data_IF_927600662374
#
_entry.id   IF_927600662374
#
_cell.length_a   1.000
_cell.length_b   1.000
_cell.length_c   1.000
_cell.angle_alpha   90.00
_cell.angle_beta   90.00
_cell.angle_gamma   90.00
#
_symmetry.space_group_name_H-M   'P 1'
#
loop_
_entity.id
_entity.type
_entity.pdbx_description
1 polymer ?
#
# COMPACT_ATOMS: atom_id res chain seq x y z
N UNK A 1 -50.43 -44.72 -10.94
CA UNK A 1 -50.43 -44.31 -12.46
C UNK A 1 -50.39 -42.65 -12.54
N UNK A 2 -49.33 -42.18 -13.82
CA UNK A 2 -48.05 -42.66 -13.71
C UNK A 2 -47.48 -41.29 -13.25
N UNK A 3 -46.00 -41.51 -12.97
CA UNK A 3 -44.51 -42.05 -13.24
C UNK A 3 -43.90 -41.37 -14.92
N UNK A 4 -42.94 -40.20 -14.68
CA UNK A 4 -42.57 -39.54 -15.69
C UNK A 4 -40.99 -39.49 -15.09
N UNK A 5 -39.96 -40.53 -15.73
CA UNK A 5 -39.34 -40.88 -16.54
C UNK A 5 -38.05 -39.55 -16.34
N UNK A 6 -37.24 -40.25 -16.05
CA UNK A 6 -35.69 -39.79 -16.49
C UNK A 6 -35.12 -39.71 -17.58
N UNK A 7 -35.04 -38.50 -18.74
CA UNK A 7 -34.10 -39.29 -19.69
C UNK A 7 -32.94 -38.34 -19.58
N UNK A 8 -32.13 -39.62 -19.70
CA UNK A 8 -30.28 -39.18 -19.77
C UNK A 8 -30.16 -38.21 -21.29
N UNK A 9 -29.52 -37.22 -21.44
CA UNK A 9 -28.72 -37.41 -22.47
C UNK A 9 -26.98 -37.41 -22.11
N UNK A 10 -26.33 -38.14 -22.79
CA UNK A 10 -25.18 -38.29 -23.08
C UNK A 10 -24.80 -37.22 -23.55
N UNK A 11 -23.29 -36.24 -23.00
CA UNK A 11 -22.52 -35.58 -24.30
C UNK A 11 -21.34 -36.42 -24.04
N UNK A 12 -20.63 -36.22 -25.64
CA UNK A 12 -19.37 -37.04 -25.90
C UNK A 12 -18.17 -36.24 -25.85
N UNK A 13 -17.23 -37.36 -24.95
CA UNK A 13 -16.22 -36.93 -24.63
C UNK A 13 -15.11 -36.86 -26.07
N UNK A 14 -15.06 -35.17 -26.67
CA UNK A 14 -14.13 -34.45 -27.36
C UNK A 14 -12.81 -34.61 -26.95
N UNK A 15 -12.20 -35.35 -27.60
CA UNK A 15 -10.58 -35.48 -27.73
C UNK A 15 -10.33 -34.27 -28.31
N UNK A 16 -9.33 -33.59 -28.35
CA UNK A 16 -8.27 -32.71 -28.75
C UNK A 16 -7.17 -32.65 -28.69
N UNK A 17 -6.33 -34.17 -29.68
CA UNK A 17 -4.92 -33.42 -30.05
C UNK A 17 -4.62 -32.36 -30.77
N UNK A 18 -3.93 -31.57 -30.28
CA UNK A 18 -3.42 -30.37 -31.01
C UNK A 18 -1.71 -30.68 -30.72
N UNK A 19 -0.87 -31.03 -31.68
CA UNK A 19 0.14 -31.93 -31.67
C UNK A 19 1.14 -30.06 -31.91
N UNK A 20 2.07 -29.61 -30.95
CA UNK A 20 2.40 -28.77 -31.18
C UNK A 20 3.77 -29.19 -32.05
N UNK A 21 4.34 -29.17 -33.22
CA UNK A 21 5.47 -29.38 -33.73
C UNK A 21 5.70 -28.00 -34.29
N UNK A 22 6.95 -27.65 -34.12
CA UNK A 22 7.73 -26.36 -34.86
C UNK A 22 7.88 -25.12 -33.79
N UNK A 23 9.53 -25.62 -33.60
CA UNK A 23 10.21 -24.85 -33.28
C UNK A 23 11.46 -24.90 -33.39
N UNK A 24 12.24 -25.81 -34.30
CA UNK A 24 13.56 -25.68 -34.41
C UNK A 24 13.87 -24.88 -35.64
N UNK A 25 13.96 -23.57 -35.17
CA UNK A 25 15.03 -22.94 -36.11
C UNK A 25 15.39 -21.66 -35.70
N UNK A 26 17.14 -21.67 -35.93
CA UNK A 26 17.45 -20.53 -35.82
C UNK A 26 18.47 -20.49 -34.49
N UNK A 27 19.40 -21.23 -34.58
CA UNK A 27 20.99 -21.01 -33.78
C UNK A 27 21.95 -21.46 -34.41
N UNK A 28 22.07 -20.91 -35.66
CA UNK A 28 23.20 -21.10 -36.68
C UNK A 28 23.20 -19.86 -37.27
N UNK A 29 24.17 -18.65 -37.19
CA UNK A 29 24.55 -17.71 -37.89
C UNK A 29 25.33 -17.20 -37.14
N UNK A 30 26.60 -16.64 -37.79
CA UNK A 30 27.65 -15.80 -37.09
C UNK A 30 28.34 -15.72 -35.67
N UNK A 31 29.01 -16.54 -36.09
CA UNK A 31 30.49 -16.65 -34.98
C UNK A 31 31.56 -16.70 -35.92
N UNK A 32 32.75 -15.86 -36.28
CA UNK A 32 33.34 -15.73 -37.41
C UNK A 32 34.78 -16.13 -36.78
N UNK A 33 35.51 -17.27 -37.36
CA UNK A 33 37.09 -17.75 -36.68
C UNK A 33 37.96 -17.04 -37.35
N UNK A 34 38.00 -16.34 -38.10
CA UNK A 34 39.25 -16.03 -38.73
C UNK A 34 39.91 -14.53 -38.38
N UNK A 35 40.27 -14.25 -37.40
CA UNK A 35 41.24 -13.04 -37.25
C UNK A 35 42.64 -14.03 -36.64
N UNK A 36 43.45 -13.67 -38.04
CA UNK A 36 44.91 -12.86 -38.52
C UNK A 36 46.15 -13.33 -37.68
N UNK A 37 46.90 -14.12 -37.73
CA UNK A 37 48.69 -14.30 -37.55
C UNK A 37 48.99 -13.43 -37.33
N UNK A 38 50.26 -13.24 -36.66
CA UNK A 38 51.15 -12.70 -36.49
C UNK A 38 52.07 -12.47 -37.77
N UNK A 39 53.17 -11.64 -38.01
CA UNK A 39 54.69 -11.33 -37.95
C UNK A 39 55.45 -11.14 -36.62
N UNK A 40 55.84 -11.47 -36.09
CA UNK A 40 57.45 -11.25 -35.13
C UNK A 40 58.13 -10.69 -36.54
N UNK A 41 58.56 -9.49 -35.90
CA UNK A 41 60.06 -8.35 -36.30
C UNK A 41 61.06 -7.70 -35.33
N UNK A 42 62.20 -8.17 -34.91
CA UNK A 42 62.85 -7.59 -34.32
C UNK A 42 63.30 -6.84 -34.65
N UNK A 43 63.33 -5.64 -33.92
CA UNK A 43 64.52 -4.70 -33.92
C UNK A 43 64.95 -3.78 -32.36
N UNK A 44 66.14 -4.02 -32.62
CA UNK A 44 66.60 -4.08 -30.96
C UNK A 44 67.52 -2.44 -31.87
N UNK A 45 67.44 -1.74 -30.93
CA UNK A 45 68.05 -0.30 -30.78
C UNK A 45 68.60 0.40 -29.05
N UNK A 46 69.50 1.06 -28.75
CA UNK A 46 69.41 1.26 -27.74
C UNK A 46 69.13 2.95 -26.81
N UNK A 47 68.71 3.11 -25.50
CA UNK A 47 68.91 3.95 -24.97
C UNK A 47 68.83 5.61 -25.45
N UNK A 48 67.54 5.23 -24.97
CA UNK A 48 66.78 6.74 -25.02
C UNK A 48 65.96 7.12 -23.58
N UNK A 49 66.33 8.36 -22.93
CA UNK A 49 66.43 8.53 -21.32
C UNK A 49 64.86 8.20 -21.10
N UNK A 50 64.85 7.97 -19.72
CA UNK A 50 63.22 7.85 -19.24
C UNK A 50 62.85 9.10 -19.60
N UNK A 51 61.51 8.94 -19.96
CA UNK A 51 60.35 9.93 -19.64
C UNK A 51 60.01 9.15 -18.87
N UNK A 52 59.37 9.96 -17.56
CA UNK A 52 58.53 9.00 -16.53
C UNK A 52 56.95 9.04 -16.99
N UNK A 53 56.50 7.51 -17.28
CA UNK A 53 55.33 7.53 -17.83
C UNK A 53 54.23 8.53 -17.10
N UNK A 54 53.66 8.95 -17.90
CA UNK A 54 52.01 9.80 -17.73
C UNK A 54 51.11 8.21 -17.52
N UNK A 55 51.22 8.50 -16.22
CA UNK A 55 50.00 7.19 -15.35
C UNK A 55 48.71 7.81 -15.90
N UNK A 56 48.38 7.29 -17.02
CA UNK A 56 47.27 7.22 -17.78
C UNK A 56 46.13 6.70 -16.61
N UNK A 57 45.47 7.80 -16.41
CA UNK A 57 44.57 7.83 -14.84
C UNK A 57 43.67 6.34 -15.14
N UNK A 58 43.48 5.35 -15.12
CA UNK A 58 42.27 4.51 -15.57
C UNK A 58 41.32 4.65 -14.47
N UNK A 59 40.22 5.25 -15.30
CA UNK A 59 38.99 5.63 -15.59
C UNK A 59 38.40 4.30 -15.18
N UNK A 60 38.95 3.75 -13.82
CA UNK A 60 38.03 2.46 -13.07
C UNK A 60 36.45 3.19 -12.89
N UNK A 61 35.60 3.14 -13.87
CA UNK A 61 34.16 3.21 -14.38
C UNK A 61 33.71 2.79 -12.85
N UNK A 62 33.77 3.65 -11.74
CA UNK A 62 32.58 3.27 -11.17
C UNK A 62 31.30 3.94 -11.48
N UNK A 63 31.17 2.86 -12.51
CA UNK A 63 29.84 2.84 -12.28
C UNK A 63 28.86 2.36 -11.27
N UNK A 64 28.80 4.21 -10.73
CA UNK A 64 27.47 4.47 -10.11
C UNK A 64 26.73 3.79 -10.27
N UNK A 65 26.17 2.55 -10.12
CA UNK A 65 24.64 2.17 -9.67
C UNK A 65 24.06 2.65 -8.83
N UNK A 66 23.53 3.73 -9.15
CA UNK A 66 22.72 4.18 -8.59
C UNK A 66 22.30 3.33 -7.73
N UNK A 67 22.37 3.31 -6.38
CA UNK A 67 21.49 1.95 -5.38
C UNK A 67 20.06 3.21 -5.75
N UNK A 68 19.08 2.05 -6.54
CA UNK A 68 17.65 2.37 -6.31
C UNK A 68 17.28 2.54 -5.40
N UNK A 69 17.71 3.33 -4.37
CA UNK A 69 17.16 3.82 -2.93
C UNK A 69 15.90 3.76 -3.02
N UNK A 70 14.86 4.13 -3.73
CA UNK A 70 13.33 4.47 -4.12
C UNK A 70 12.47 3.31 -4.51
N UNK A 71 11.51 2.85 -3.77
CA UNK A 71 10.66 1.72 -4.20
C UNK A 71 10.00 2.20 -5.33
N UNK A 72 9.77 3.25 -5.54
CA UNK A 72 9.24 3.58 -7.06
C UNK A 72 9.97 3.42 -8.04
N UNK A 73 11.13 3.24 -8.36
CA UNK A 73 12.12 3.35 -8.85
C UNK A 73 12.14 1.62 -9.48
N UNK A 74 11.75 0.97 -8.66
CA UNK A 74 12.03 -0.27 -8.47
C UNK A 74 13.17 -1.46 -8.02
N UNK A 75 13.18 -2.24 -8.22
CA UNK A 75 14.49 -3.57 -7.45
C UNK A 75 13.64 -4.56 -7.03
N UNK A 76 14.67 -5.35 -6.56
CA UNK A 76 14.76 -6.83 -5.89
C UNK A 76 13.65 -7.05 -4.97
N UNK A 77 13.87 -5.62 -4.16
CA UNK A 77 12.70 -5.58 -2.97
C UNK A 77 11.64 -5.41 -3.58
N UNK A 78 11.13 -4.52 -3.80
CA UNK A 78 9.52 -4.68 -4.90
C UNK A 78 9.04 -6.08 -5.09
N UNK A 79 10.05 -6.60 -6.39
CA UNK A 79 9.77 -8.14 -6.95
C UNK A 79 9.27 -8.91 -6.38
N UNK A 80 9.16 -9.10 -5.25
CA UNK A 80 8.42 -9.86 -4.00
C UNK A 80 7.13 -9.67 -3.79
N UNK A 81 6.99 -8.24 -3.70
CA UNK A 81 5.42 -7.83 -3.58
C UNK A 81 4.49 -7.53 -4.66
N UNK A 82 4.71 -8.56 -5.70
CA UNK A 82 4.19 -8.53 -6.88
C UNK A 82 2.44 -9.36 -6.39
N UNK A 83 1.97 -9.82 -7.26
CA UNK A 83 0.26 -10.44 -7.39
C UNK A 83 0.13 -11.30 -6.34
N UNK A 84 1.01 -11.81 -5.44
CA UNK A 84 0.45 -12.42 -4.46
C UNK A 84 0.51 -11.87 -3.48
N UNK A 85 1.26 -11.14 -2.95
CA UNK A 85 1.10 -10.22 -1.52
C UNK A 85 -0.32 -9.32 -1.70
N UNK A 86 -0.46 -9.05 -2.93
CA UNK A 86 -2.03 -7.87 -3.44
C UNK A 86 -2.69 -8.66 -3.10
N UNK A 87 -2.73 -10.63 -4.03
CA UNK A 87 -3.85 -11.20 -3.45
C UNK A 87 -4.38 -11.69 -1.83
N UNK A 88 -3.22 -11.58 -1.50
CA UNK A 88 -3.12 -12.18 0.40
C UNK A 88 -3.79 -10.79 0.87
N UNK A 89 -3.74 -9.63 0.46
CA UNK A 89 -4.21 -8.73 1.38
C UNK A 89 -5.73 -8.32 1.30
N UNK A 90 -6.05 -8.66 -0.04
CA UNK A 90 -7.80 -8.40 -0.18
C UNK A 90 -8.01 -9.69 0.21
N UNK A 91 -7.51 -10.87 -0.08
CA UNK A 91 -8.32 -11.99 0.98
C UNK A 91 -8.16 -11.59 2.27
N UNK A 92 -7.15 -11.24 3.10
CA UNK A 92 -7.39 -11.20 4.30
C UNK A 92 -8.32 -10.28 4.66
N UNK A 93 -8.42 -8.91 4.20
CA UNK A 93 -9.61 -7.74 4.18
C UNK A 93 -10.66 -8.50 4.15
N UNK A 94 -11.00 -9.45 3.18
CA UNK A 94 -12.55 -9.74 2.72
C UNK A 94 -12.73 -10.72 3.75
N UNK A 95 -11.88 -11.61 4.37
CA UNK A 95 -11.97 -12.38 5.48
C UNK A 95 -11.99 -11.62 6.52
N UNK A 96 -10.96 -10.69 7.33
CA UNK A 96 -11.22 -10.08 8.32
C UNK A 96 -12.85 -9.34 9.02
N UNK A 97 -13.46 -8.90 7.65
CA UNK A 97 -14.90 -8.18 7.32
C UNK A 97 -15.79 -9.21 7.78
N UNK A 98 -15.48 -10.04 6.80
CA UNK A 98 -16.95 -11.23 6.86
C UNK A 98 -16.81 -12.23 8.36
N UNK A 99 -15.76 -12.17 8.52
CA UNK A 99 -15.70 -12.83 10.03
C UNK A 99 -16.15 -11.85 11.11
N UNK A 100 -15.73 -10.54 11.13
CA UNK A 100 -15.86 -9.48 12.36
C UNK A 100 -17.78 -9.09 11.67
N UNK A 101 -18.03 -9.13 10.41
CA UNK A 101 -19.64 -9.30 10.61
C UNK A 101 -20.76 -10.31 11.33
N UNK A 102 -19.60 -11.50 10.74
CA UNK A 102 -20.06 -12.72 11.61
C UNK A 102 -20.24 -12.61 13.17
N UNK A 103 -18.83 -12.11 13.29
CA UNK A 103 -18.93 -11.75 14.94
C UNK A 103 -20.13 -11.23 15.66
N UNK A 104 -20.72 -10.15 14.64
CA UNK A 104 -21.55 -9.17 15.00
C UNK A 104 -22.80 -10.10 15.52
N UNK A 105 -23.43 -11.09 14.51
CA UNK A 105 -24.48 -11.82 14.17
C UNK A 105 -24.25 -12.56 15.28
N UNK A 106 -23.33 -13.39 15.77
CA UNK A 106 -23.34 -14.62 16.89
C UNK A 106 -22.92 -13.96 18.03
N UNK A 107 -21.84 -12.79 18.11
CA UNK A 107 -21.93 -12.87 19.84
C UNK A 107 -22.15 -12.38 20.81
N UNK A 108 -22.64 -12.11 21.57
CA UNK A 108 -23.12 -10.82 22.43
C UNK A 108 -22.71 -9.66 22.04
N UNK A 109 -23.63 -8.75 22.07
CA UNK A 109 -23.60 -7.27 21.72
C UNK A 109 -22.60 -6.72 22.98
N UNK A 110 -22.34 -6.78 23.65
CA UNK A 110 -21.61 -6.52 24.79
C UNK A 110 -19.89 -6.47 24.70
N UNK A 111 -19.42 -7.72 23.49
CA UNK A 111 -18.14 -8.46 23.17
C UNK A 111 -17.85 -8.07 21.74
N UNK A 112 -19.36 -8.30 20.68
CA UNK A 112 -19.06 -8.43 18.93
C UNK A 112 -18.85 -7.38 18.74
N UNK A 113 -18.48 -6.49 19.02
CA UNK A 113 -17.71 -4.70 18.39
C UNK A 113 -15.70 -5.02 18.88
N UNK A 114 -15.66 -5.66 19.89
CA UNK A 114 -14.47 -5.60 20.35
C UNK A 114 -13.84 -6.66 19.47
N UNK A 115 -14.74 -8.03 19.60
CA UNK A 115 -14.18 -9.12 18.53
C UNK A 115 -13.60 -8.54 17.39
N UNK A 116 -14.59 -8.29 16.28
CA UNK A 116 -15.06 -8.11 14.96
C UNK A 116 -14.07 -6.52 14.67
N UNK A 117 -14.05 -5.79 15.18
CA UNK A 117 -12.63 -5.18 15.23
C UNK A 117 -10.98 -5.02 15.98
N UNK A 118 -10.80 -6.52 16.25
CA UNK A 118 -9.81 -7.40 16.88
C UNK A 118 -9.34 -8.12 15.86
N UNK A 119 -10.64 -8.81 14.87
CA UNK A 119 -10.32 -9.59 13.82
C UNK A 119 -9.96 -9.09 12.67
N UNK A 120 -10.52 -7.78 12.35
CA UNK A 120 -10.27 -6.95 11.19
C UNK A 120 -8.45 -6.60 11.82
N UNK A 121 -8.62 -6.31 12.91
CA UNK A 121 -6.94 -5.77 12.90
C UNK A 121 -5.85 -6.81 12.58
N UNK A 122 -6.28 -8.06 13.18
CA UNK A 122 -5.09 -9.02 13.03
C UNK A 122 -5.35 -9.42 11.84
N UNK A 123 -6.33 -9.55 10.86
CA UNK A 123 -5.65 -9.76 9.32
C UNK A 123 -5.62 -8.51 8.64
N UNK A 124 -5.64 -7.82 9.13
CA UNK A 124 -4.34 -6.53 7.95
C UNK A 124 -3.54 -6.14 8.95
N UNK A 125 -3.31 -6.65 10.42
CA UNK A 125 -2.04 -6.39 11.13
C UNK A 125 -0.99 -7.78 10.43
N UNK A 126 -1.57 -8.82 10.39
CA UNK A 126 -0.93 -10.02 10.13
C UNK A 126 -0.58 -10.18 8.87
N UNK A 127 -1.00 -9.46 7.87
CA UNK A 127 -0.60 -9.46 6.25
C UNK A 127 0.35 -8.10 6.44
N UNK A 128 0.05 -7.28 7.26
CA UNK A 128 1.55 -6.20 7.23
C UNK A 128 2.99 -7.02 7.55
N UNK A 129 2.55 -7.37 8.48
CA UNK A 129 3.93 -8.28 8.89
C UNK A 129 4.43 -9.50 8.23
N UNK A 130 3.35 -10.13 7.49
CA UNK A 130 4.03 -11.00 6.74
C UNK A 130 4.70 -10.43 5.34
N UNK A 131 4.07 -9.60 5.00
CA UNK A 131 4.52 -8.65 3.99
C UNK A 131 5.81 -7.79 3.86
N UNK A 132 6.40 -7.34 5.04
CA UNK A 132 7.33 -6.82 5.93
C UNK A 132 8.47 -8.02 5.77
N UNK A 133 8.27 -9.30 6.66
CA UNK A 133 8.91 -10.21 6.28
C UNK A 133 9.60 -10.86 5.17
N UNK A 134 8.51 -10.57 4.18
CA UNK A 134 9.28 -11.15 3.12
C UNK A 134 10.39 -10.26 1.68
N UNK A 135 9.96 -9.10 2.15
CA UNK A 135 11.07 -7.97 2.17
C UNK A 135 10.42 -6.81 2.37
N UNK A 136 11.57 -5.31 2.80
CA UNK A 136 11.38 -4.04 2.63
C UNK A 136 11.56 -3.35 1.58
N UNK A 137 10.53 -2.82 1.34
CA UNK A 137 10.30 -1.86 0.25
C UNK A 137 11.74 -0.43 1.00
N UNK A 138 12.22 -0.19 -0.08
CA UNK A 138 13.81 0.66 0.46
C UNK A 138 12.98 2.39 0.21
N UNK A 139 13.46 2.66 1.73
CA UNK A 139 13.00 3.91 1.81
C UNK A 139 11.55 3.94 2.39
N UNK A 140 10.88 3.02 2.32
CA UNK A 140 9.13 2.76 2.61
C UNK A 140 9.41 3.52 3.93
N UNK A 141 9.89 2.63 5.06
CA UNK A 141 9.76 3.23 6.15
C UNK A 141 11.41 4.52 7.18
N UNK A 142 11.53 5.30 6.19
CA UNK A 142 12.67 6.02 6.22
C UNK A 142 11.88 7.47 6.73
N UNK A 143 11.85 8.07 8.58
CA UNK A 143 11.25 8.89 8.74
C UNK A 143 12.05 9.81 8.55
N UNK A 144 11.46 11.43 8.02
CA UNK A 144 12.04 12.24 8.24
C UNK A 144 11.60 13.86 8.87
N UNK A 145 12.24 14.69 9.73
CA UNK A 145 11.31 16.01 9.94
C UNK A 145 10.26 16.78 9.18
N UNK A 146 10.39 16.76 8.04
CA UNK A 146 9.25 16.82 6.85
C UNK A 146 7.97 15.97 6.97
N UNK A 147 8.01 14.76 7.44
CA UNK A 147 6.86 14.49 7.62
C UNK A 147 6.11 14.60 9.25
N UNK A 148 6.82 15.15 9.74
CA UNK A 148 6.12 16.12 10.60
C UNK A 148 5.28 17.29 10.37
N UNK A 149 5.82 17.86 9.50
CA UNK A 149 5.14 19.32 8.94
C UNK A 149 3.81 18.78 8.28
N UNK A 150 4.46 17.85 7.21
CA UNK A 150 3.27 17.95 6.12
C UNK A 150 1.97 17.01 6.68
N UNK A 151 2.56 16.26 8.24
CA UNK A 151 1.74 15.52 8.96
C UNK A 151 0.68 16.12 9.76
N UNK A 152 1.20 17.29 10.46
CA UNK A 152 0.63 18.20 11.61
C UNK A 152 -0.44 18.50 10.22
N UNK A 153 0.51 19.76 9.24
CA UNK A 153 -0.22 20.71 8.18
C UNK A 153 -1.45 20.26 7.38
N UNK A 154 -1.38 18.71 7.02
CA UNK A 154 -2.63 18.43 6.07
C UNK A 154 -3.10 17.73 6.82
N UNK A 155 -3.00 16.97 8.21
CA UNK A 155 -4.06 16.41 8.95
C UNK A 155 -5.09 17.48 9.60
N UNK A 156 -4.48 18.92 9.76
CA UNK A 156 -5.35 19.56 10.38
C UNK A 156 -6.31 20.06 9.10
N UNK A 157 -5.72 20.72 8.41
CA UNK A 157 -6.50 20.53 7.03
C UNK A 157 -7.48 19.81 6.82
N UNK A 158 -7.64 18.76 6.66
CA UNK A 158 -8.20 17.46 6.36
C UNK A 158 -9.41 17.67 7.22
N UNK A 159 -8.88 18.05 8.74
CA UNK A 159 -10.14 17.88 9.56
C UNK A 159 -11.24 19.01 9.76
N UNK A 160 -10.46 20.74 8.81
CA UNK A 160 -11.29 21.54 8.66
C UNK A 160 -12.09 21.17 7.52
N UNK A 161 -11.73 20.56 6.51
CA UNK A 161 -12.45 20.15 5.08
C UNK A 161 -13.53 19.42 5.09
N UNK A 162 -13.32 18.46 6.65
CA UNK A 162 -14.34 17.23 6.84
C UNK A 162 -15.64 18.18 7.85
N UNK A 163 -15.03 19.53 8.54
CA UNK A 163 -16.01 20.27 9.06
C UNK A 163 -17.00 21.01 8.01
N UNK A 164 -15.85 21.38 6.97
CA UNK A 164 -17.15 22.41 6.03
C UNK A 164 -17.99 21.27 5.11
N UNK A 165 -17.52 19.90 4.99
CA UNK A 165 -18.15 19.20 4.37
C UNK A 165 -19.57 18.43 5.06
N UNK A 166 -19.10 18.44 6.48
CA UNK A 166 -20.65 18.03 7.50
C UNK A 166 -21.16 18.44 7.20
N UNK A 167 -21.04 20.09 7.72
CA UNK A 167 -21.89 21.64 7.17
C UNK A 167 -22.74 21.20 5.77
N UNK A 168 -21.88 21.02 5.01
CA UNK A 168 -22.54 20.93 3.77
C UNK A 168 -23.75 19.56 3.50
N UNK A 169 -23.49 19.00 3.88
CA UNK A 169 -23.80 17.42 3.85
C UNK A 169 -25.47 17.69 4.98
N UNK A 170 -25.49 18.61 5.42
CA UNK A 170 -26.59 18.70 6.81
C UNK A 170 -26.34 18.82 8.15
N UNK A 171 -25.12 18.68 8.44
CA UNK A 171 -24.52 18.87 9.51
C UNK A 171 -25.03 20.13 10.34
N UNK A 172 -24.95 20.10 11.58
CA UNK A 172 -25.47 21.59 12.78
C UNK A 172 -24.27 22.45 12.32
N UNK A 173 -22.97 21.74 12.37
CA UNK A 173 -21.73 22.70 12.58
C UNK A 173 -21.21 22.71 14.00
N UNK A 174 -22.29 22.46 15.21
CA UNK A 174 -21.85 22.31 16.67
C UNK A 174 -20.42 21.55 16.47
N UNK A 175 -19.42 21.18 17.61
CA UNK A 175 -18.54 20.65 17.82
C UNK A 175 -18.83 19.56 18.41
N UNK A 176 -18.05 18.88 18.04
CA UNK A 176 -18.71 16.94 18.37
C UNK A 176 -18.81 16.83 19.62
N UNK A 177 -19.00 15.86 20.17
CA UNK A 177 -19.00 15.41 21.91
C UNK A 177 -19.31 14.32 22.31
N UNK A 178 -18.74 13.90 22.73
CA UNK A 178 -18.69 12.26 23.78
C UNK A 178 -20.18 12.34 24.66
N UNK A 179 -20.49 10.88 24.60
CA UNK A 179 -21.87 10.93 25.76
C UNK A 179 -20.81 11.22 26.88
N UNK A 180 -21.81 11.77 28.31
CA UNK A 180 -21.60 11.22 29.76
C UNK A 180 -22.36 10.42 30.72
N UNK A 181 -21.83 9.98 31.41
CA UNK A 181 -23.11 9.24 32.20
C UNK A 181 -22.38 10.23 34.13
N UNK A 182 -23.43 10.28 34.59
CA UNK A 182 -22.92 11.30 35.79
C UNK A 182 -22.41 12.24 35.55
N UNK A 183 -21.55 13.03 34.07
CA UNK A 183 -21.15 14.06 33.90
C UNK A 183 -19.25 13.64 34.14
N UNK A 184 -19.37 12.16 34.18
CA UNK A 184 -17.77 11.56 33.42
C UNK A 184 -17.55 11.01 32.12
N UNK A 185 -16.78 11.16 31.65
CA UNK A 185 -16.29 10.10 30.37
C UNK A 185 -16.56 8.50 30.61
N UNK A 186 -17.71 7.83 29.96
CA UNK A 186 -17.58 6.26 29.85
C UNK A 186 -15.62 5.55 30.70
N UNK A 187 -16.19 4.56 31.36
CA UNK A 187 -14.77 3.28 31.74
C UNK A 187 -14.56 3.21 30.36
N UNK A 188 -13.03 3.07 30.27
CA UNK A 188 -12.27 2.63 29.16
C UNK A 188 -11.95 3.47 27.80
N UNK A 189 -12.86 4.26 28.30
CA UNK A 189 -12.95 5.77 27.22
C UNK A 189 -11.20 6.10 26.49
N UNK A 190 -9.89 6.05 27.12
CA UNK A 190 -9.01 6.06 26.88
C UNK A 190 -8.29 5.09 26.12
N UNK A 191 -9.07 3.68 26.02
CA UNK A 191 -8.95 3.08 25.10
C UNK A 191 -9.44 2.96 23.59
N UNK A 192 -10.86 3.01 24.05
CA UNK A 192 -12.09 3.00 22.84
C UNK A 192 -11.59 4.09 22.08
N UNK A 193 -11.77 5.19 22.55
CA UNK A 193 -12.03 6.73 22.20
C UNK A 193 -10.81 7.67 21.73
N UNK A 194 -9.59 7.48 22.21
CA UNK A 194 -8.47 8.21 22.23
C UNK A 194 -7.32 6.56 21.63
N UNK A 195 -6.75 5.86 22.24
CA UNK A 195 -5.61 5.05 21.96
C UNK A 195 -5.87 4.15 20.69
N UNK A 196 -7.31 3.68 20.72
CA UNK A 196 -7.72 2.88 19.37
C UNK A 196 -7.55 3.80 18.03
N UNK A 197 -8.62 4.77 18.24
CA UNK A 197 -8.75 5.21 17.00
C UNK A 197 -7.82 6.67 16.19
N UNK A 198 -7.12 7.06 17.49
CA UNK A 198 -5.82 7.73 17.29
C UNK A 198 -4.60 7.66 16.64
N UNK A 199 -4.18 6.16 17.53
CA UNK A 199 -3.05 5.57 16.94
C UNK A 199 -2.51 4.32 16.39
N UNK A 200 -3.62 3.31 17.16
CA UNK A 200 -3.48 1.63 16.66
C UNK A 200 -3.86 1.26 15.04
N UNK A 201 -5.60 2.03 15.58
CA UNK A 201 -5.91 1.76 13.67
C UNK A 201 -5.94 3.16 12.77
N UNK A 202 -5.39 4.22 12.73
CA UNK A 202 -4.38 4.42 11.60
C UNK A 202 -2.94 4.02 11.52
N UNK A 203 -2.14 3.41 12.47
CA UNK A 203 -1.29 3.14 11.97
C UNK A 203 -1.31 1.69 10.74
N UNK A 204 -2.59 0.82 11.69
CA UNK A 204 -2.72 -0.27 10.82
C UNK A 204 -3.12 -0.32 9.38
N UNK A 205 -4.47 0.69 9.65
CA UNK A 205 -4.62 1.21 8.36
C UNK A 205 -3.56 1.34 7.12
N UNK A 206 -3.40 2.73 7.63
CA UNK A 206 -1.86 3.45 6.88
C UNK A 206 -0.83 2.30 6.50
N UNK A 207 -0.53 1.67 7.12
CA UNK A 207 0.86 0.42 6.41
C UNK A 207 -0.20 -1.03 5.91
N UNK A 208 -1.56 -1.24 5.94
CA UNK A 208 -1.66 -1.99 5.62
C UNK A 208 -2.32 -1.13 3.90
N UNK A 209 -2.94 -0.02 3.96
CA UNK A 209 -3.52 0.48 2.27
C UNK A 209 -2.31 1.00 1.81
N UNK A 210 -1.70 1.77 2.50
CA UNK A 210 -0.95 2.48 1.67
C UNK A 210 0.69 2.17 1.48
N UNK A 211 0.83 1.28 2.55
CA UNK A 211 2.38 0.52 2.60
C UNK A 211 2.31 -0.80 1.56
N UNK A 212 1.10 -1.11 1.77
CA UNK A 212 0.62 -3.06 1.58
C UNK A 212 0.26 -3.10 -0.20
N UNK A 213 -1.06 -2.26 0.07
CA UNK A 213 -2.05 -2.38 -1.53
C UNK A 213 -1.80 -1.38 -2.14
N UNK A 214 -1.12 -0.36 -2.06
CA UNK A 214 -0.87 0.80 -3.01
C UNK A 214 0.76 0.23 -3.75
N UNK A 215 1.56 0.25 -2.67
CA UNK A 215 3.16 -0.42 -3.37
C UNK A 215 3.13 -1.15 -3.96
N UNK A 216 2.62 -2.19 -3.86
CA UNK A 216 2.04 -3.29 -4.53
C UNK A 216 1.45 -3.29 -5.94
N UNK A 217 0.55 -2.63 -5.65
CA UNK A 217 -0.60 -2.15 -7.30
C UNK A 217 0.48 -1.17 -8.14
N UNK A 218 0.65 -0.31 -7.22
CA UNK A 218 1.56 0.46 -8.17
C UNK A 218 3.15 -0.13 -8.64
N UNK A 219 3.47 -0.72 -8.39
CA UNK A 219 4.66 -1.83 -8.68
C UNK A 219 4.51 -2.95 -9.59
N UNK A 220 2.81 -3.19 -9.87
CA UNK A 220 2.75 -3.81 -10.63
C UNK A 220 2.16 -3.32 -12.24
N UNK A 221 1.40 -2.30 -12.14
CA UNK A 221 0.81 -1.60 -12.97
C UNK A 221 1.98 -0.57 -13.80
N UNK A 222 3.21 -0.33 -12.84
CA UNK A 222 4.19 0.94 -13.78
C UNK A 222 4.85 0.27 -15.19
N UNK A 223 4.98 -1.39 -14.72
CA UNK A 223 5.75 -1.96 -16.03
C UNK A 223 4.63 -1.38 -17.55
N UNK A 224 3.27 -2.03 -17.06
CA UNK A 224 3.02 -2.57 -18.16
C UNK A 224 2.32 -0.56 -18.44
N UNK A 225 2.02 0.10 -17.68
CA UNK A 225 1.26 1.69 -17.93
C UNK A 225 1.81 2.86 -17.81
N UNK A 226 3.36 2.63 -17.49
CA UNK A 226 4.11 3.58 -17.16
C UNK A 226 3.76 4.18 -15.55
N UNK A 227 4.30 5.42 -15.16
CA UNK A 227 4.43 6.04 -13.15
C UNK A 227 3.55 6.50 -13.69
N UNK A 228 2.69 7.32 -14.29
CA UNK A 228 1.89 8.07 -13.79
C UNK A 228 0.61 7.56 -13.69
N UNK A 229 0.08 6.87 -14.79
CA UNK A 229 -1.35 6.07 -14.62
C UNK A 229 -1.09 5.11 -13.22
N UNK A 230 0.26 3.93 -13.58
CA UNK A 230 0.18 3.40 -11.87
C UNK A 230 0.25 4.03 -10.65
N UNK A 231 0.60 5.37 -10.80
CA UNK A 231 0.08 5.95 -9.57
C UNK A 231 -1.32 6.17 -9.08
N UNK A 232 -1.92 6.76 -10.19
CA UNK A 232 -3.21 7.24 -9.97
C UNK A 232 -4.10 5.97 -9.92
N UNK A 233 -4.04 4.81 -10.52
CA UNK A 233 -4.87 3.92 -10.36
C UNK A 233 -4.40 3.22 -9.46
N UNK A 234 -3.50 3.22 -8.36
CA UNK A 234 -2.96 2.46 -7.41
C UNK A 234 -3.72 3.20 -6.29
N UNK A 235 -3.55 4.70 -6.58
CA UNK A 235 -3.77 5.89 -4.88
C UNK A 235 -5.54 5.29 -5.12
N UNK A 236 -5.72 5.15 -6.14
CA UNK A 236 -7.36 5.34 -6.50
C UNK A 236 -8.14 4.60 -5.67
N UNK A 237 -7.53 3.55 -6.18
CA UNK A 237 -7.77 1.60 -5.80
C UNK A 237 -7.42 1.66 -4.28
N UNK A 238 -6.66 2.29 -3.85
CA UNK A 238 -6.23 1.97 -2.10
C UNK A 238 -7.08 3.19 -1.78
N UNK A 239 -7.53 3.70 -2.00
CA UNK A 239 -8.34 4.89 -1.48
C UNK A 239 -10.12 4.09 -1.89
N UNK A 240 -10.15 3.62 -2.33
CA UNK A 240 -11.54 3.05 -2.42
C UNK A 240 -11.90 1.86 -1.84
N UNK A 241 -10.79 0.89 -1.27
CA UNK A 241 -10.79 0.50 -0.89
C UNK A 241 -10.84 0.55 0.97
N UNK A 242 -10.19 1.37 1.31
CA UNK A 242 -9.94 2.36 2.57
C UNK A 242 -11.57 2.65 3.04
N UNK A 243 -12.26 3.52 1.93
CA UNK A 243 -13.33 3.96 2.10
C UNK A 243 -14.77 2.79 2.01
N UNK A 244 -14.77 2.19 1.49
CA UNK A 244 -15.23 0.68 1.32
C UNK A 244 -15.17 0.29 2.63
N UNK A 245 -13.92 -0.34 3.39
CA UNK A 245 -13.81 -0.18 4.79
C UNK A 245 -14.25 0.21 5.92
N UNK A 246 -14.54 1.53 5.65
CA UNK A 246 -14.99 2.68 6.62
C UNK A 246 -16.83 2.11 6.57
N UNK A 247 -17.23 1.88 5.22
CA UNK A 247 -18.17 2.13 5.27
C UNK A 247 -18.76 0.82 5.84
N UNK A 248 -18.37 -0.40 5.54
CA UNK A 248 -18.93 -1.76 5.78
C UNK A 248 -18.73 -1.61 7.83
N UNK A 249 -17.73 -0.99 8.00
CA UNK A 249 -17.61 -1.09 9.52
C UNK A 249 -18.72 0.21 10.37
N UNK A 250 -19.34 1.04 9.47
CA UNK A 250 -20.39 1.86 9.80
C UNK A 250 -20.34 3.48 9.75
N UNK A 251 -19.29 3.66 8.66
CA UNK A 251 -19.78 5.05 8.12
C UNK A 251 -20.64 4.97 6.88
N UNK A 252 -21.46 5.27 7.49
CA UNK A 252 -22.39 5.51 6.19
C UNK A 252 -23.46 6.87 5.47
N UNK A 253 -22.79 7.73 6.06
CA UNK A 253 -23.09 8.88 5.81
C UNK A 253 -22.11 9.82 4.83
N UNK A 254 -22.97 10.39 3.69
CA UNK A 254 -22.36 10.70 2.54
C UNK A 254 -21.33 12.07 2.81
N UNK A 255 -21.27 12.74 3.97
CA UNK A 255 -19.82 13.79 4.54
C UNK A 255 -19.16 12.74 5.30
N UNK A 256 -18.75 11.62 5.75
CA UNK A 256 -18.53 10.42 6.36
C UNK A 256 -17.60 9.89 5.25
N UNK A 257 -18.45 9.32 4.38
CA UNK A 257 -17.56 8.85 3.55
C UNK A 257 -16.96 10.03 2.43
N UNK A 258 -17.11 10.76 2.14
CA UNK A 258 -16.28 11.74 1.39
C UNK A 258 -15.55 12.23 2.17
N UNK A 259 -15.27 12.56 3.35
CA UNK A 259 -13.98 12.94 4.52
C UNK A 259 -13.19 12.14 4.42
N UNK A 260 -13.55 10.68 4.60
CA UNK A 260 -12.71 9.38 4.61
C UNK A 260 -11.91 9.14 2.82
N UNK A 261 -12.88 9.67 1.83
CA UNK A 261 -12.11 9.53 0.88
C UNK A 261 -11.23 11.01 0.82
N UNK A 262 -11.07 11.98 0.80
CA UNK A 262 -10.29 12.68 1.02
C UNK A 262 -9.32 12.60 1.78
N UNK A 263 -9.06 12.07 2.91
CA UNK A 263 -8.45 11.72 3.65
C UNK A 263 -7.21 10.35 3.17
N UNK A 264 -8.09 9.34 2.48
CA UNK A 264 -7.20 8.78 1.71
C UNK A 264 -6.54 8.87 0.47
N UNK A 265 -7.03 9.97 -0.24
CA UNK A 265 -6.42 10.50 -1.70
C UNK A 265 -5.21 11.30 -0.89
N UNK A 266 -5.36 12.00 0.43
CA UNK A 266 -4.37 12.84 0.61
C UNK A 266 -3.08 12.30 0.95
N UNK A 267 -3.46 10.66 1.71
CA UNK A 267 -2.46 9.77 2.67
C UNK A 267 -1.51 9.10 1.51
N UNK A 268 -2.47 8.53 -0.08
CA UNK A 268 -2.05 7.92 -1.08
C UNK A 268 -1.25 9.14 -2.00
N UNK A 269 -1.57 10.46 -1.85
CA UNK A 269 -0.96 11.37 -2.19
C UNK A 269 0.86 11.49 -1.87
N UNK A 270 0.60 11.55 -0.37
CA UNK A 270 1.67 11.65 -0.04
C UNK A 270 2.60 10.81 0.14
N UNK A 271 2.52 8.80 0.20
CA UNK A 271 3.26 8.37 -0.27
C UNK A 271 3.70 7.99 -1.46
N UNK A 272 2.88 8.41 -2.08
CA UNK A 272 3.49 8.25 -4.06
C UNK A 272 4.37 9.66 -4.10
N UNK A 273 4.38 10.96 -3.87
CA UNK A 273 5.12 11.82 -3.79
C UNK A 273 6.46 11.59 -3.13
N UNK A 274 6.18 11.25 -1.59
CA UNK A 274 7.46 11.65 -0.84
C UNK A 274 8.29 9.76 -0.59
N UNK A 275 7.65 8.77 -1.09
CA UNK A 275 7.82 7.98 -1.14
C UNK A 275 8.21 6.97 0.41
N UNK A 276 7.30 7.35 1.16
CA UNK A 276 7.71 7.36 3.00
C UNK A 276 6.36 7.22 3.30
N UNK A 277 5.87 6.30 4.50
CA UNK A 277 4.73 6.19 4.75
C UNK A 277 4.67 7.21 6.05
N UNK A 278 5.21 7.45 7.24
CA UNK A 278 4.96 8.51 8.17
C UNK A 278 4.29 9.41 8.07
N UNK A 279 4.37 10.10 6.81
CA UNK A 279 3.67 11.80 6.42
C UNK A 279 2.22 11.00 6.29
N UNK A 280 1.78 10.09 5.82
CA UNK A 280 0.43 9.82 5.75
C UNK A 280 -0.15 9.07 7.11
N UNK A 281 0.60 8.43 8.51
CA UNK A 281 0.59 7.65 9.66
C UNK A 281 0.41 8.75 10.18
N UNK A 282 0.99 9.88 10.06
CA UNK A 282 0.71 11.28 10.70
C UNK A 282 -0.52 12.27 10.22
N UNK A 283 -0.41 12.42 9.20
CA UNK A 283 -1.82 12.93 8.74
C UNK A 283 -2.84 12.13 9.29
N UNK A 284 -2.47 10.86 9.39
CA UNK A 284 -4.34 10.18 9.54
C UNK A 284 -4.38 10.07 11.74
N UNK A 285 -3.06 10.46 12.28
CA UNK A 285 -2.84 10.51 13.30
C UNK A 285 -3.30 11.60 14.02
N UNK A 286 -3.12 12.38 13.40
CA UNK A 286 -3.17 14.56 13.66
C UNK A 286 -4.62 14.34 12.96
N UNK A 287 -5.35 14.25 11.68
CA UNK A 287 -6.89 13.70 11.49
C UNK A 287 -7.36 13.50 12.71
N UNK A 288 -6.99 12.34 13.16
CA UNK A 288 -8.14 11.54 14.67
C UNK A 288 -8.00 12.39 15.74
N UNK A 289 -6.49 13.01 16.19
CA UNK A 289 -6.33 13.72 17.50
C UNK A 289 -7.21 14.71 17.08
N UNK A 290 -7.09 15.01 16.12
CA UNK A 290 -7.99 16.99 16.22
C UNK A 290 -9.53 16.39 16.56
N UNK A 291 -10.33 15.89 16.62
CA UNK A 291 -11.67 15.49 16.23
C UNK A 291 -11.57 15.00 17.87
N UNK A 292 -10.48 14.12 18.71
CA UNK A 292 -10.80 13.90 19.99
C UNK A 292 -10.92 14.81 20.61
N UNK A 293 -9.52 15.78 20.22
CA UNK A 293 -9.63 17.37 20.89
C UNK A 293 -10.63 18.46 20.89
N UNK A 294 -11.21 18.20 19.90
CA UNK A 294 -12.59 19.32 19.69
C UNK A 294 -14.00 18.47 20.71
N UNK A 295 -13.37 17.18 20.41
CA UNK A 295 -14.84 16.31 21.12
C UNK A 295 -14.84 16.65 22.67
N UNK A 296 -13.82 16.67 23.43
CA UNK A 296 -13.43 17.12 24.37
C UNK A 296 -14.28 18.38 24.63
N UNK A 297 -13.86 19.73 23.73
CA UNK A 297 -14.49 20.51 23.44
C UNK A 297 -15.94 20.85 23.75
N UNK A 298 -16.41 20.29 22.98
CA UNK A 298 -18.09 20.26 22.77
C UNK A 298 -18.71 19.67 23.85
N UNK A 299 -18.03 18.51 24.34
CA UNK A 299 -18.80 17.74 25.60
C UNK A 299 -18.31 18.72 26.83
N UNK A 300 -17.09 19.27 27.37
CA UNK A 300 -17.05 20.82 28.30
C UNK A 300 -17.83 21.63 28.16
N UNK A 301 -18.33 22.52 26.90
CA UNK A 301 -19.36 23.42 26.92
C UNK A 301 -20.08 23.44 26.52
N UNK A 302 -20.80 22.02 26.38
CA UNK A 302 -22.49 21.97 26.04
C UNK A 302 -23.08 21.14 27.34
#
# INVERSE_FOLDING_TARGET
MPTHSTDELDEPVGVRDGGIEGEQADLARFRDPDAAGAPEAAGYGPDSDAEPAEETPTRRSRSMSSRRTDWRLGGRTTSRWRELVLGVAILALGAGVLIGAGAERLLPASVSGFVATGVLWVAMGGTVLWAFLRSRPAYLLRFSPKDLVWGLGLGLIVRTCQGWIDVATGGTGALPSYPTIGGALPDGWVFTDLIAPVVVAPVLEEFFFRAVVLVSLYTILRRPFGKLVAGLAAGLVSTGLFVLGHWLVGANGAGEVLSVAVLGVVCSALVLLTGRIWGAVLVHVVYNASFVVLALAGTWLG
#
